data_IF_238431348784
#
_entry.id   IF_238431348784
#
_cell.length_a   1.000
_cell.length_b   1.000
_cell.length_c   1.000
_cell.angle_alpha   90.00
_cell.angle_beta   90.00
_cell.angle_gamma   90.00
#
_symmetry.space_group_name_H-M   'P 1'
#
loop_
_entity.id
_entity.type
_entity.pdbx_description
1 polymer ?
#
# COMPACT_ATOMS: atom_id res chain seq x y z
N UNK A 1 39.15 -57.85 -13.72
CA UNK A 1 39.28 -57.31 -12.47
C UNK A 1 39.53 -55.77 -12.15
N UNK A 2 39.98 -54.65 -13.44
CA UNK A 2 40.22 -53.65 -13.32
C UNK A 2 38.81 -53.10 -14.21
N UNK A 3 38.07 -53.38 -14.69
CA UNK A 3 37.01 -52.79 -15.44
C UNK A 3 35.83 -53.03 -14.46
N UNK A 4 35.97 -53.54 -13.94
CA UNK A 4 34.62 -53.45 -12.71
C UNK A 4 34.64 -52.29 -11.67
N UNK A 5 36.38 -52.26 -11.21
CA UNK A 5 36.07 -50.96 -10.16
C UNK A 5 36.28 -49.97 -11.12
N UNK A 6 36.40 -49.34 -12.22
CA UNK A 6 36.33 -48.56 -13.06
C UNK A 6 34.71 -48.63 -13.44
N UNK A 7 34.05 -49.60 -13.58
CA UNK A 7 32.80 -49.16 -13.93
C UNK A 7 31.94 -48.56 -12.06
N UNK A 8 32.39 -49.56 -11.08
CA UNK A 8 31.46 -48.91 -9.63
C UNK A 8 32.24 -47.84 -9.92
N UNK A 9 33.12 -46.87 -10.04
CA UNK A 9 33.50 -45.72 -9.76
C UNK A 9 32.37 -44.69 -10.33
N UNK A 10 32.67 -45.01 -11.31
CA UNK A 10 31.71 -44.14 -12.51
C UNK A 10 30.37 -43.76 -11.85
N UNK A 11 29.23 -45.02 -11.58
CA UNK A 11 27.99 -45.17 -10.93
C UNK A 11 27.99 -44.50 -9.76
N UNK A 12 29.12 -44.93 -8.63
CA UNK A 12 29.49 -43.89 -7.44
C UNK A 12 29.51 -42.12 -7.93
N UNK A 13 30.15 -41.83 -8.56
CA UNK A 13 30.37 -41.04 -9.47
C UNK A 13 29.25 -39.90 -9.85
N UNK A 14 28.65 -40.57 -10.36
CA UNK A 14 27.09 -40.04 -11.11
C UNK A 14 26.07 -40.30 -9.83
N UNK A 15 25.85 -41.15 -8.77
CA UNK A 15 25.01 -40.85 -8.15
C UNK A 15 25.40 -39.94 -7.07
N UNK A 16 26.64 -39.74 -6.86
CA UNK A 16 26.95 -38.67 -5.84
C UNK A 16 26.85 -37.28 -6.64
N UNK A 17 27.16 -36.71 -7.70
CA UNK A 17 26.41 -35.79 -8.66
C UNK A 17 25.13 -35.59 -8.57
N UNK A 18 24.33 -36.34 -8.79
CA UNK A 18 23.13 -36.28 -9.02
C UNK A 18 22.32 -36.09 -7.27
N UNK A 19 23.03 -36.64 -6.54
CA UNK A 19 22.58 -35.79 -4.70
C UNK A 19 22.94 -34.83 -4.58
N UNK A 20 24.50 -34.02 -5.05
CA UNK A 20 24.98 -32.73 -5.20
C UNK A 20 23.96 -31.94 -5.39
N UNK A 21 23.52 -32.37 -7.12
CA UNK A 21 22.64 -31.59 -8.22
C UNK A 21 21.08 -31.36 -7.40
N UNK A 22 21.05 -32.31 -6.74
CA UNK A 22 19.49 -32.33 -6.06
C UNK A 22 19.14 -31.47 -5.08
N UNK A 23 20.32 -31.36 -3.99
CA UNK A 23 20.37 -30.34 -2.98
C UNK A 23 20.61 -28.84 -3.04
N UNK A 24 20.83 -28.37 -4.07
CA UNK A 24 21.51 -27.31 -4.82
C UNK A 24 20.08 -26.63 -5.33
N UNK A 25 19.49 -28.00 -6.36
CA UNK A 25 18.24 -27.78 -6.89
C UNK A 25 17.19 -27.09 -5.48
N UNK A 26 16.89 -28.01 -4.43
CA UNK A 26 16.18 -27.74 -3.31
C UNK A 26 16.54 -26.19 -2.97
N UNK A 27 17.66 -26.21 -2.26
CA UNK A 27 18.24 -24.88 -1.80
C UNK A 27 17.74 -23.58 -2.84
N UNK A 28 17.89 -23.89 -4.22
CA UNK A 28 18.26 -22.56 -5.42
C UNK A 28 16.26 -22.54 -5.24
N UNK A 29 15.58 -23.55 -5.37
CA UNK A 29 14.02 -23.06 -5.22
C UNK A 29 13.74 -22.86 -4.25
N UNK A 30 13.88 -23.06 -2.84
CA UNK A 30 13.70 -22.59 -1.96
C UNK A 30 13.92 -21.34 -1.63
N UNK A 31 15.23 -20.38 -1.80
CA UNK A 31 15.51 -19.30 -2.45
C UNK A 31 14.33 -18.51 -3.32
N UNK A 32 14.36 -18.68 -4.38
CA UNK A 32 13.59 -18.17 -5.43
C UNK A 32 11.97 -18.19 -5.16
N UNK A 33 11.21 -19.32 -4.38
CA UNK A 33 10.08 -19.18 -3.50
C UNK A 33 10.48 -17.72 -2.48
N UNK A 34 10.96 -17.55 -1.89
CA UNK A 34 11.14 -16.84 -0.36
C UNK A 34 11.73 -15.27 -1.40
N UNK A 35 12.09 -15.27 -2.41
CA UNK A 35 12.24 -13.82 -2.99
C UNK A 35 10.86 -13.50 -4.04
N UNK A 36 10.44 -14.47 -4.50
CA UNK A 36 9.17 -14.01 -5.26
C UNK A 36 7.73 -14.07 -4.09
N UNK A 37 8.14 -14.42 -2.78
CA UNK A 37 6.83 -13.87 -1.78
C UNK A 37 7.19 -12.92 -0.69
N UNK A 38 8.35 -12.39 -0.87
CA UNK A 38 8.77 -11.34 -0.68
C UNK A 38 8.88 -10.10 -1.36
N UNK A 39 8.91 -10.41 -2.29
CA UNK A 39 8.72 -9.34 -4.02
C UNK A 39 6.89 -9.24 -3.97
N UNK A 40 6.29 -10.03 -4.23
CA UNK A 40 5.03 -10.55 -4.06
C UNK A 40 3.94 -9.15 -2.59
N UNK A 41 4.91 -9.69 -1.52
CA UNK A 41 4.78 -8.62 -0.46
C UNK A 41 4.88 -7.25 -0.47
N UNK A 42 6.01 -6.81 -1.24
CA UNK A 42 6.15 -5.27 -1.36
C UNK A 42 5.24 -4.88 -2.55
N UNK A 43 5.67 -5.37 -3.21
CA UNK A 43 4.29 -4.98 -4.34
C UNK A 43 2.92 -4.65 -4.23
N UNK A 44 2.09 -5.78 -3.34
CA UNK A 44 0.93 -5.62 -2.39
C UNK A 44 0.64 -4.01 -1.36
N UNK A 45 1.64 -4.30 -1.13
CA UNK A 45 2.35 -2.76 -0.05
C UNK A 45 2.19 -1.43 -0.64
N UNK A 46 2.83 -1.89 -1.83
CA UNK A 46 2.85 -0.06 -2.77
C UNK A 46 1.96 0.03 -3.46
N UNK A 47 1.11 -1.15 -4.05
CA UNK A 47 -0.15 -0.57 -4.94
C UNK A 47 -1.15 -0.08 -3.85
N UNK A 48 -1.17 -0.93 -2.01
CA UNK A 48 -1.95 -0.42 -1.56
C UNK A 48 -1.91 1.24 -1.10
N UNK A 49 -0.33 1.49 -0.50
CA UNK A 49 -0.21 2.71 -0.55
C UNK A 49 -0.44 3.83 -2.02
N UNK A 50 -0.37 3.36 -3.07
CA UNK A 50 -0.84 3.99 -3.67
C UNK A 50 -2.13 4.15 -4.23
N UNK A 51 -2.94 3.68 -3.62
CA UNK A 51 -4.48 3.63 -4.31
C UNK A 51 -5.10 4.28 -2.64
N UNK A 52 -4.55 4.13 -2.17
CA UNK A 52 -4.77 5.27 -0.39
C UNK A 52 -4.47 6.33 -1.11
N UNK A 53 -3.40 6.73 -1.25
CA UNK A 53 -3.10 8.22 -1.67
C UNK A 53 -3.78 9.13 -2.65
N UNK A 54 -3.81 7.83 -4.07
CA UNK A 54 -4.96 8.38 -4.69
C UNK A 54 -6.35 8.96 -4.56
N UNK A 55 -6.80 8.37 -3.70
CA UNK A 55 -8.37 8.80 -3.06
C UNK A 55 -8.47 9.08 -2.14
N UNK A 56 -6.92 9.41 -1.13
CA UNK A 56 -6.96 10.65 -0.69
C UNK A 56 -6.95 11.92 -0.69
N UNK A 57 -6.53 12.39 -2.06
CA UNK A 57 -5.84 13.32 -3.17
C UNK A 57 -8.28 13.53 -3.32
N UNK A 58 -8.63 12.54 -4.03
CA UNK A 58 -9.67 13.06 -4.34
C UNK A 58 -10.77 13.34 -3.57
N UNK A 59 -10.54 12.60 -2.23
CA UNK A 59 -11.48 12.89 -0.81
C UNK A 59 -11.58 13.97 -0.69
N UNK A 60 -10.04 14.70 -0.43
CA UNK A 60 -9.58 16.03 -0.32
C UNK A 60 -10.12 17.18 -1.07
N UNK A 61 -10.28 16.77 -2.27
CA UNK A 61 -10.85 17.41 -3.46
C UNK A 61 -12.35 17.79 -3.40
N UNK A 62 -13.00 16.56 -3.19
CA UNK A 62 -14.60 16.50 -2.90
C UNK A 62 -14.97 16.97 -1.17
N UNK A 63 -14.04 17.46 -0.12
CA UNK A 63 -14.47 18.14 0.73
C UNK A 63 -14.90 19.65 0.38
N UNK A 64 -13.39 19.97 -0.32
CA UNK A 64 -13.59 21.81 -0.82
C UNK A 64 -14.89 21.42 -1.40
N UNK A 65 -15.35 21.02 -2.06
CA UNK A 65 -16.37 20.90 -3.22
C UNK A 65 -17.78 20.95 -2.58
N UNK A 66 -17.49 19.88 -1.03
CA UNK A 66 -18.61 19.95 -0.10
C UNK A 66 -18.81 21.22 0.63
N UNK A 67 -17.43 21.67 1.02
CA UNK A 67 -17.72 23.07 1.78
C UNK A 67 -18.10 24.22 0.73
N UNK A 68 -17.45 24.69 -0.30
CA UNK A 68 -18.04 25.11 -1.47
C UNK A 68 -19.48 25.20 -1.33
N UNK A 69 -20.16 24.47 -2.17
CA UNK A 69 -21.25 24.34 -2.07
C UNK A 69 -22.17 24.38 -0.70
N UNK A 70 -21.85 24.70 0.50
CA UNK A 70 -22.76 25.16 1.34
C UNK A 70 -23.30 26.54 0.98
N UNK A 71 -22.60 27.39 0.05
CA UNK A 71 -23.01 29.01 0.09
C UNK A 71 -24.02 28.72 -1.18
N UNK A 72 -24.39 27.46 -2.17
CA UNK A 72 -25.30 27.49 -2.96
C UNK A 72 -26.69 27.07 -2.33
N UNK A 73 -28.09 27.36 -2.21
CA UNK A 73 -29.52 27.55 -2.23
C UNK A 73 -29.35 25.83 -1.50
N UNK A 74 -29.40 25.58 -0.40
CA UNK A 74 -30.32 24.56 0.75
C UNK A 74 -30.93 23.46 -0.09
N UNK A 75 -30.47 22.03 -0.39
CA UNK A 75 -31.34 21.35 -1.45
C UNK A 75 -30.87 21.87 -2.75
N UNK A 76 -30.22 22.61 -3.58
CA UNK A 76 -30.00 22.75 -5.18
C UNK A 76 -29.16 21.56 -5.42
N UNK A 77 -28.96 21.37 -6.82
CA UNK A 77 -28.80 19.72 -7.10
C UNK A 77 -26.88 19.91 -7.04
N UNK A 78 -26.21 20.60 -7.17
CA UNK A 78 -24.87 20.87 -7.13
C UNK A 78 -24.57 20.61 -5.64
N UNK A 79 -25.56 21.07 -4.87
CA UNK A 79 -25.21 20.70 -3.18
C UNK A 79 -25.39 19.55 -3.25
N UNK A 80 -26.29 18.69 -3.54
CA UNK A 80 -27.02 16.94 -3.67
C UNK A 80 -25.82 16.29 -4.14
N UNK A 81 -25.12 16.22 -4.89
CA UNK A 81 -24.26 15.98 -5.35
C UNK A 81 -22.84 16.54 -5.27
N UNK A 82 -22.65 17.35 -4.41
CA UNK A 82 -21.17 17.58 -3.65
C UNK A 82 -21.51 16.47 -2.85
N UNK A 83 -22.32 16.30 -1.82
CA UNK A 83 -22.76 15.57 -1.01
C UNK A 83 -22.60 14.22 -1.32
N UNK A 84 -23.07 14.17 -2.18
CA UNK A 84 -23.47 12.30 -2.47
C UNK A 84 -21.86 12.12 -2.64
N UNK A 85 -21.18 12.34 -3.32
CA UNK A 85 -19.14 12.47 -4.19
C UNK A 85 -18.79 12.10 -3.11
N UNK A 86 -18.79 12.98 -1.99
CA UNK A 86 -18.03 13.47 -0.66
C UNK A 86 -18.59 12.00 0.04
N UNK A 87 -19.73 11.49 0.55
CA UNK A 87 -19.80 10.31 1.07
C UNK A 87 -19.55 9.15 -0.17
N UNK A 88 -19.48 9.51 -1.10
CA UNK A 88 -19.05 7.94 -1.90
C UNK A 88 -17.66 7.67 -1.64
N UNK A 89 -16.52 8.81 -1.78
CA UNK A 89 -15.07 8.61 -1.79
C UNK A 89 -14.83 8.53 -0.63
N UNK A 90 -15.69 9.16 0.56
CA UNK A 90 -15.38 8.62 2.01
C UNK A 90 -15.55 7.08 2.30
N UNK A 91 -16.61 6.29 1.19
CA UNK A 91 -16.21 5.05 1.69
C UNK A 91 -15.34 4.27 1.05
N UNK A 92 -14.94 5.39 -0.24
CA UNK A 92 -13.68 4.29 -0.93
C UNK A 92 -12.08 4.38 -0.48
N UNK A 93 -12.13 5.94 0.38
CA UNK A 93 -10.48 6.30 1.12
C UNK A 93 -11.29 5.09 2.71
N UNK A 94 -12.33 4.59 2.72
CA UNK A 94 -12.06 3.89 4.22
C UNK A 94 -11.99 2.72 3.81
N UNK A 95 -12.38 2.18 2.58
CA UNK A 95 -11.60 0.47 1.99
C UNK A 95 -10.69 0.34 1.57
N UNK A 96 -9.74 1.42 0.78
CA UNK A 96 -8.24 1.20 0.85
C UNK A 96 -8.10 1.36 2.09
N UNK A 97 -8.18 2.14 2.71
CA UNK A 97 -7.20 1.79 4.27
C UNK A 97 -7.52 0.61 4.89
N UNK A 98 -9.06 -0.23 4.87
CA UNK A 98 -8.94 -1.26 5.01
C UNK A 98 -7.86 -2.32 4.41
N UNK A 99 -7.61 -2.21 3.35
CA UNK A 99 -7.06 -3.00 2.00
C UNK A 99 -5.40 -3.02 2.45
N UNK A 100 -5.27 -1.79 3.09
CA UNK A 100 -3.94 -1.43 3.11
C UNK A 100 -3.62 -1.67 4.66
N UNK A 101 -4.18 -1.86 5.38
CA UNK A 101 -4.05 -2.53 7.02
C UNK A 101 -4.22 -3.75 6.72
N UNK A 102 -4.80 -4.62 5.57
CA UNK A 102 -4.29 -6.29 5.90
C UNK A 102 -3.09 -6.80 4.75
N UNK A 103 -2.22 -5.49 4.55
CA UNK A 103 -1.31 -5.90 3.48
C UNK A 103 -0.06 -5.61 4.48
N UNK A 104 -0.23 -4.49 5.80
CA UNK A 104 0.66 -4.03 6.23
C UNK A 104 0.87 -4.85 7.62
N UNK A 105 1.61 -5.83 7.44
CA UNK A 105 2.15 -6.90 8.55
C UNK A 105 3.27 -6.38 9.38
N UNK A 106 4.27 -6.11 8.95
CA UNK A 106 5.29 -5.40 9.48
C UNK A 106 4.59 -4.29 9.92
N UNK A 107 5.86 -4.08 11.39
CA UNK A 107 5.78 -3.22 12.60
C UNK A 107 5.66 -1.72 11.66
N UNK A 108 6.27 -1.59 10.85
CA UNK A 108 6.85 -0.05 10.23
C UNK A 108 5.76 0.19 9.14
N UNK A 109 5.28 -0.78 8.59
CA UNK A 109 3.85 -0.74 7.82
C UNK A 109 2.36 -0.98 8.20
N UNK A 110 2.45 -0.76 9.44
CA UNK A 110 1.16 -0.62 10.63
C UNK A 110 1.08 0.71 10.50
N UNK A 111 2.58 1.15 11.13
CA UNK A 111 2.41 2.72 11.21
C UNK A 111 1.82 3.68 9.98
N UNK A 112 2.48 3.28 9.30
CA UNK A 112 1.89 3.82 7.97
C UNK A 112 0.21 3.97 7.81
N UNK A 113 -0.05 2.27 7.97
CA UNK A 113 -1.95 2.63 8.02
C UNK A 113 -2.13 3.44 9.63
N UNK A 114 -1.82 3.46 10.07
CA UNK A 114 -2.25 4.51 11.21
C UNK A 114 -1.91 5.84 10.85
N UNK A 115 -1.39 6.54 9.76
CA UNK A 115 -1.34 7.71 9.26
C UNK A 115 -1.56 7.92 8.40
N UNK A 116 -2.46 6.59 7.85
CA UNK A 116 -3.49 7.03 6.64
C UNK A 116 -5.08 6.97 7.10
N UNK A 117 -4.70 6.63 8.28
CA UNK A 117 -6.66 6.81 9.27
C UNK A 117 -6.21 8.34 9.72
N UNK A 118 -4.94 8.81 9.98
CA UNK A 118 -5.10 10.22 10.58
C UNK A 118 -5.70 11.24 9.24
N UNK A 119 -4.64 10.55 8.00
CA UNK A 119 -5.08 11.20 6.95
C UNK A 119 -6.86 11.45 6.90
N UNK A 120 -7.31 10.31 6.82
CA UNK A 120 -8.82 9.82 6.47
C UNK A 120 -9.53 10.75 7.60
N UNK A 121 -9.03 11.12 8.62
CA UNK A 121 -9.87 12.28 9.95
C UNK A 121 -9.41 13.80 9.61
N UNK A 122 -8.14 14.15 8.94
CA UNK A 122 -7.69 15.28 9.11
C UNK A 122 -8.84 16.10 7.22
N UNK A 123 -8.78 15.23 6.52
CA UNK A 123 -9.26 15.43 5.05
C UNK A 123 -10.96 15.74 5.34
N UNK A 124 -11.48 14.39 6.48
CA UNK A 124 -12.98 14.79 6.81
C UNK A 124 -12.72 16.33 7.09
N UNK A 125 -12.06 16.92 8.14
CA UNK A 125 -12.03 17.98 9.21
C UNK A 125 -12.13 19.31 8.23
N UNK A 126 -11.92 19.46 6.49
CA UNK A 126 -12.02 20.41 5.98
C UNK A 126 -12.93 20.85 6.09
N UNK A 127 -14.39 19.67 5.59
CA UNK A 127 -15.76 20.13 5.53
C UNK A 127 -16.56 21.32 6.70
N UNK A 128 -15.67 20.83 7.50
CA UNK A 128 -16.09 21.30 9.33
C UNK A 128 -15.65 23.10 9.41
N UNK A 129 -14.84 23.86 8.66
CA UNK A 129 -14.20 24.93 8.91
C UNK A 129 -15.10 25.65 8.59
N UNK A 130 -14.88 26.73 9.58
CA UNK A 130 -15.66 27.95 9.63
C UNK A 130 -15.77 28.91 8.77
N UNK A 131 -14.47 29.09 7.84
CA UNK A 131 -14.89 30.20 6.64
C UNK A 131 -13.21 29.62 5.72
N UNK A 132 -13.38 30.36 4.71
CA UNK A 132 -12.45 29.71 3.35
C UNK A 132 -10.99 29.90 4.03
N UNK A 133 -10.52 30.83 5.11
CA UNK A 133 -8.95 30.45 5.02
C UNK A 133 -8.78 29.22 6.38
N UNK A 134 -9.68 28.89 7.79
CA UNK A 134 -10.13 27.95 8.34
C UNK A 134 -10.04 27.00 7.11
N UNK A 135 -10.85 26.56 6.27
CA UNK A 135 -10.74 25.36 5.12
C UNK A 135 -9.60 25.45 3.98
N UNK A 136 -8.54 26.16 3.95
CA UNK A 136 -7.45 25.95 3.31
C UNK A 136 -6.41 25.70 3.98
N UNK A 137 -6.62 26.13 5.35
CA UNK A 137 -5.41 25.97 6.31
C UNK A 137 -5.13 23.90 6.62
N UNK A 138 -6.75 23.36 6.73
CA UNK A 138 -7.19 22.02 7.28
C UNK A 138 -6.49 21.31 6.05
N UNK A 139 -6.92 21.91 4.93
CA UNK A 139 -6.76 21.15 3.42
C UNK A 139 -5.19 21.33 3.03
N UNK A 140 -4.37 22.08 3.91
CA UNK A 140 -2.75 22.14 3.89
C UNK A 140 -2.37 21.18 4.54
N UNK A 141 -3.06 20.75 5.44
CA UNK A 141 -2.80 20.34 6.96
C UNK A 141 -2.70 18.48 6.37
N UNK A 142 -3.93 18.37 5.78
CA UNK A 142 -4.38 17.21 4.96
C UNK A 142 -3.39 16.77 4.04
N UNK A 143 -3.10 17.78 3.13
CA UNK A 143 -2.14 17.52 1.80
C UNK A 143 -0.71 17.65 2.60
N UNK A 144 -0.03 17.92 3.55
CA UNK A 144 1.31 17.84 4.15
C UNK A 144 1.51 16.48 5.10
N UNK A 145 0.23 15.95 5.33
CA UNK A 145 0.28 14.71 5.80
C UNK A 145 -0.19 13.42 4.74
N UNK A 146 -0.39 13.69 3.51
CA UNK A 146 -0.51 12.91 2.80
C UNK A 146 0.70 12.54 2.08
N UNK A 147 1.66 13.74 1.74
CA UNK A 147 2.94 13.86 1.25
C UNK A 147 4.11 13.20 2.41
N UNK A 148 3.77 13.45 3.44
CA UNK A 148 4.38 12.73 4.36
C UNK A 148 4.32 11.21 4.51
N UNK A 149 3.07 10.79 4.81
CA UNK A 149 2.94 9.46 4.10
C UNK A 149 3.48 8.91 2.69
N UNK A 150 3.40 9.40 2.06
CA UNK A 150 4.42 8.86 0.84
C UNK A 150 5.84 8.60 0.84
N UNK A 151 6.11 9.41 1.40
CA UNK A 151 7.59 9.35 1.99
C UNK A 151 8.14 8.92 2.82
N UNK A 152 7.38 8.46 4.12
CA UNK A 152 7.07 7.38 4.39
C UNK A 152 6.92 5.87 4.03
N UNK A 153 6.14 5.85 3.13
CA UNK A 153 5.62 4.33 2.70
C UNK A 153 6.65 4.66 2.17
N UNK A 154 7.96 5.10 0.79
CA UNK A 154 9.12 4.86 -0.01
C UNK A 154 9.92 4.24 0.99
N UNK A 155 10.39 5.00 2.05
CA UNK A 155 10.98 4.54 3.49
C UNK A 155 10.82 3.37 3.87
N UNK A 156 9.82 2.79 4.16
CA UNK A 156 9.24 1.20 4.66
C UNK A 156 9.25 0.25 3.51
N UNK A 157 9.00 0.53 2.06
CA UNK A 157 9.22 0.11 1.03
C UNK A 157 10.68 0.35 0.42
N UNK A 158 11.73 0.69 0.83
CA UNK A 158 13.08 0.80 0.25
C UNK A 158 14.16 -0.13 1.58
N UNK A 159 13.03 -0.13 2.77
CA UNK A 159 13.88 -0.55 4.22
C UNK A 159 13.51 -2.68 3.56
N UNK A 160 12.66 -2.76 2.81
CA UNK A 160 11.99 -4.56 2.49
C UNK A 160 12.82 -5.05 1.47
N UNK A 161 13.52 -4.10 0.53
CA UNK A 161 14.88 -4.43 -0.30
C UNK A 161 16.11 -5.30 0.34
#
# INVERSE_FOLDING_TARGET
MSGIIAAAIAVLGTLLGAVIAHRYQEKSAARATARAERERSHQRLLDACADFAALAEEYRRAQYDRWTSRQAPPGSEAALAARAESYRLYVEVRSSLFRLRLVATAPQARRLAEHAAEIQVKTREIFFASDRDDMLARGEVAEHACEAFVLRAREVLAAGD
#
